data_IF_288051726362
#
_entry.id   IF_288051726362
#
_cell.length_a   1.000
_cell.length_b   1.000
_cell.length_c   1.000
_cell.angle_alpha   90.00
_cell.angle_beta   90.00
_cell.angle_gamma   90.00
#
_symmetry.space_group_name_H-M   'P 1'
#
loop_
_entity.id
_entity.type
_entity.pdbx_description
1 polymer ?
#
# COMPACT_ATOMS: atom_id res chain seq x y z
N UNK A 1 -2.25 -11.46 4.63
CA UNK A 1 -0.78 -11.15 5.53
C UNK A 1 -0.52 -10.24 7.10
N UNK A 2 -1.70 -9.80 6.83
CA UNK A 2 -2.02 -8.96 8.05
C UNK A 2 -0.51 -9.07 9.15
N UNK A 3 -0.78 -10.80 9.61
CA UNK A 3 0.01 -11.32 10.31
C UNK A 3 1.55 -11.00 10.05
N UNK A 4 2.47 -10.67 9.37
CA UNK A 4 3.15 -10.44 8.75
C UNK A 4 3.95 -9.15 8.56
N UNK A 5 2.73 -7.96 8.58
CA UNK A 5 3.02 -6.70 8.43
C UNK A 5 3.67 -5.92 9.46
N UNK A 6 3.73 -6.66 10.81
CA UNK A 6 4.12 -5.57 11.80
C UNK A 6 3.44 -4.73 12.37
N UNK A 7 3.81 -4.65 13.47
CA UNK A 7 2.83 -2.99 14.35
C UNK A 7 2.82 -2.35 13.09
N UNK A 8 3.93 -1.50 12.71
CA UNK A 8 4.23 -0.35 11.79
C UNK A 8 3.44 -0.59 10.38
N UNK A 9 3.20 -2.06 9.64
CA UNK A 9 2.65 -1.82 8.30
C UNK A 9 1.00 -1.87 8.76
N UNK A 10 0.47 -2.50 9.87
CA UNK A 10 -1.10 -2.36 10.18
C UNK A 10 -1.16 -0.92 10.61
N UNK A 11 -0.62 0.13 11.42
CA UNK A 11 -0.37 1.31 11.19
C UNK A 11 -0.10 2.07 10.19
N UNK A 12 0.24 1.80 9.49
CA UNK A 12 0.56 2.29 8.11
C UNK A 12 -0.93 2.18 7.17
N UNK A 13 -1.64 0.90 7.19
CA UNK A 13 -2.44 0.41 6.62
C UNK A 13 -3.53 0.91 6.65
N UNK A 14 -4.34 1.24 8.53
CA UNK A 14 -5.08 2.33 9.41
C UNK A 14 -4.77 3.72 8.70
N UNK A 15 -3.40 4.76 8.60
CA UNK A 15 -3.16 5.88 8.17
C UNK A 15 -3.84 6.06 7.03
N UNK A 16 -3.39 4.46 5.86
CA UNK A 16 -3.67 4.78 4.46
C UNK A 16 -5.46 5.12 4.11
N UNK A 17 -6.11 4.35 5.07
CA UNK A 17 -7.57 4.30 4.77
C UNK A 17 -7.89 5.72 5.78
N UNK A 18 -7.33 5.55 6.52
CA UNK A 18 -8.03 7.30 7.17
C UNK A 18 -7.90 8.48 6.12
N UNK A 19 -6.43 8.32 5.23
CA UNK A 19 -6.38 9.78 4.46
C UNK A 19 -7.32 9.06 3.13
N UNK A 20 -7.65 7.98 3.20
CA UNK A 20 -8.21 8.29 1.95
C UNK A 20 -10.12 8.71 2.29
N UNK A 21 -10.36 8.43 3.66
CA UNK A 21 -11.57 8.14 3.92
C UNK A 21 -11.94 9.95 4.17
N UNK A 22 -10.90 10.88 4.52
CA UNK A 22 -10.90 12.40 4.50
C UNK A 22 -10.80 12.74 3.18
N UNK A 23 -10.25 11.99 2.39
CA UNK A 23 -10.08 12.10 0.82
C UNK A 23 -11.25 12.42 0.14
N UNK A 24 -12.21 11.26 0.69
CA UNK A 24 -12.97 10.65 0.26
C UNK A 24 -14.99 11.27 0.80
N UNK A 25 -14.77 11.96 1.84
CA UNK A 25 -15.53 13.15 2.21
C UNK A 25 -15.81 14.09 1.83
N UNK A 26 -14.34 14.62 0.94
CA UNK A 26 -14.56 16.14 -0.03
C UNK A 26 -14.84 15.75 -1.19
N UNK A 27 -14.38 14.79 -1.67
CA UNK A 27 -13.91 14.57 -3.44
C UNK A 27 -13.73 13.26 -3.62
N UNK A 28 -15.27 12.03 -3.48
CA UNK A 28 -14.89 10.37 -3.49
C UNK A 28 -14.25 10.41 -5.28
N UNK A 29 -14.50 11.68 -5.96
CA UNK A 29 -13.93 10.85 -6.99
C UNK A 29 -12.16 10.97 -7.35
N UNK A 30 -11.24 12.03 -6.69
CA UNK A 30 -10.26 12.19 -6.57
C UNK A 30 -9.79 10.54 -5.17
N UNK A 31 -10.89 10.78 -4.53
CA UNK A 31 -10.14 9.47 -3.48
C UNK A 31 -10.24 8.01 -4.59
N UNK A 32 -11.24 7.98 -5.41
CA UNK A 32 -10.95 6.98 -6.29
C UNK A 32 -9.66 7.01 -7.13
N UNK A 33 -9.08 8.27 -7.66
CA UNK A 33 -8.27 8.10 -8.39
C UNK A 33 -6.45 7.80 -7.50
N UNK A 34 -6.72 8.90 -6.05
CA UNK A 34 -5.24 8.63 -5.08
C UNK A 34 -5.76 6.39 -5.28
N UNK A 35 -6.44 6.00 -4.35
CA UNK A 35 -6.31 4.56 -3.74
C UNK A 35 -5.64 3.91 -5.10
N UNK A 36 -6.78 4.36 -6.56
CA UNK A 36 -5.29 3.55 -7.85
C UNK A 36 -4.51 3.91 -7.98
N UNK A 37 -3.72 5.02 -7.79
CA UNK A 37 -2.45 5.43 -7.24
C UNK A 37 -1.90 4.53 -6.65
N UNK A 38 -2.29 4.38 -5.41
CA UNK A 38 -1.74 3.72 -4.17
C UNK A 38 -1.42 2.22 -4.04
N UNK A 39 -2.79 1.52 -4.82
CA UNK A 39 -2.68 0.37 -5.39
C UNK A 39 -1.47 -0.30 -6.51
N UNK A 40 -1.41 0.74 -7.13
CA UNK A 40 -0.35 0.94 -8.37
C UNK A 40 1.04 0.87 -7.69
N UNK A 41 1.36 1.97 -6.62
CA UNK A 41 2.40 1.73 -6.11
C UNK A 41 3.32 0.07 -5.39
N UNK A 42 1.89 -0.23 -4.70
CA UNK A 42 2.10 -1.35 -3.99
C UNK A 42 2.09 -2.20 -4.71
N UNK A 43 1.83 -2.74 -5.89
CA UNK A 43 2.08 -3.51 -6.84
C UNK A 43 3.96 -3.51 -7.15
N UNK A 44 3.83 -2.25 -7.85
CA UNK A 44 5.42 -1.81 -7.95
C UNK A 44 6.28 -2.36 -6.60
N UNK A 45 6.46 -1.88 -5.38
CA UNK A 45 6.77 -2.02 -3.96
C UNK A 45 7.10 -3.68 -4.44
N UNK A 46 6.17 -4.20 -4.21
CA UNK A 46 5.78 -5.90 -4.23
C UNK A 46 7.06 -6.40 -5.35
N UNK A 47 6.76 -5.79 -6.42
CA UNK A 47 7.62 -6.32 -7.49
C UNK A 47 9.31 -5.90 -6.90
N UNK A 48 9.63 -5.23 -6.83
CA UNK A 48 10.64 -4.64 -5.86
C UNK A 48 11.11 -5.55 -5.20
N UNK A 49 10.24 -5.78 -3.96
CA UNK A 49 10.68 -6.71 -3.35
C UNK A 49 11.04 -8.02 -3.74
N UNK A 50 9.95 -8.57 -4.62
CA UNK A 50 10.24 -10.01 -4.94
C UNK A 50 11.81 -9.89 -6.06
N UNK A 51 12.27 -8.70 -6.75
CA UNK A 51 13.15 -8.88 -7.11
C UNK A 51 14.38 -9.25 -7.08
N UNK A 52 14.29 -8.22 -5.59
CA UNK A 52 15.77 -8.31 -4.45
C UNK A 52 15.65 -9.46 -3.85
N UNK A 53 14.60 -10.44 -3.51
CA UNK A 53 14.93 -11.50 -2.94
C UNK A 53 15.52 -12.43 -3.57
N UNK A 54 14.58 -12.37 -5.17
CA UNK A 54 15.44 -13.13 -5.96
C UNK A 54 16.88 -12.87 -6.16
N UNK A 55 17.39 -11.78 -6.52
CA UNK A 55 18.75 -11.40 -6.46
C UNK A 55 19.45 -11.58 -5.30
N UNK A 56 19.28 -11.93 -4.02
CA UNK A 56 19.92 -12.25 -2.86
C UNK A 56 19.70 -13.82 -2.22
N UNK A 57 18.76 -14.49 -3.57
CA UNK A 57 18.84 -16.20 -3.57
C UNK A 57 17.66 -16.56 -2.32
N UNK A 58 17.25 -15.56 -2.08
CA UNK A 58 15.66 -15.91 -1.19
C UNK A 58 14.56 -16.29 -2.35
N UNK A 59 14.79 -17.47 -2.63
CA UNK A 59 13.80 -18.13 -3.60
C UNK A 59 12.69 -19.05 -3.34
#
# INVERSE_FOLDING_TARGET
MLDKLGTSGVLGVVLLLAGIGIVAYQAPIVAAGLALVLAGVGLVAQGIVKSTMQAFGFA
#
